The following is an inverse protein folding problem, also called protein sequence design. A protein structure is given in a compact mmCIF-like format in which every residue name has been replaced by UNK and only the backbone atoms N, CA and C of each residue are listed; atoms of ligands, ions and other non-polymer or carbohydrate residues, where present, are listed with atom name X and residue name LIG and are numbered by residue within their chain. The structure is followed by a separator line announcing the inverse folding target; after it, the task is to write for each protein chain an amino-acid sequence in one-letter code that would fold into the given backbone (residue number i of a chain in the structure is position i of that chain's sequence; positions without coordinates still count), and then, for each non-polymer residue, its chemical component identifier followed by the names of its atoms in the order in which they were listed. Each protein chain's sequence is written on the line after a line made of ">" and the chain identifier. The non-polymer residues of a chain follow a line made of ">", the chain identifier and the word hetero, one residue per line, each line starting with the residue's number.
data_IF_784095725401
#
_entry.id   IF_784095725401
#
_cell.length_a   1.000
_cell.length_b   1.000
_cell.length_c   1.000
_cell.angle_alpha   90.00
_cell.angle_beta   90.00
_cell.angle_gamma   90.00
#
_symmetry.space_group_name_H-M   'P 1'
#
loop_
_entity.id
_entity.type
_entity.pdbx_description
1 polymer ?
#
# COMPACT_ATOMS: atom_id res chain seq x y z
N UNK A 1 -13.33 -24.85 2.64
CA UNK A 1 -12.39 -24.04 3.05
C UNK A 1 -12.62 -22.77 2.06
N UNK A 2 -12.31 -21.89 2.35
CA UNK A 2 -12.46 -20.48 1.90
C UNK A 2 -11.70 -20.69 0.45
N UNK A 3 -12.09 -19.71 -0.34
CA UNK A 3 -11.39 -19.73 -2.17
C UNK A 3 -9.83 -19.38 -2.16
N UNK A 4 -8.56 -19.48 -2.38
CA UNK A 4 -7.76 -18.73 -2.32
C UNK A 4 -7.88 -17.13 -2.94
N UNK A 5 -7.51 -16.07 -2.83
CA UNK A 5 -7.27 -15.15 -3.28
C UNK A 5 -6.33 -14.51 -3.63
N UNK A 6 -6.30 -13.98 -5.02
CA UNK A 6 -5.19 -13.72 -5.80
C UNK A 6 -5.37 -12.28 -5.89
N UNK A 7 -4.29 -11.15 -5.64
CA UNK A 7 -4.21 -9.95 -6.18
C UNK A 7 -4.87 -9.55 -7.31
N UNK A 8 -5.85 -8.62 -7.53
CA UNK A 8 -6.37 -7.96 -8.66
C UNK A 8 -6.13 -6.59 -8.91
N UNK A 9 -4.95 -6.85 -9.50
CA UNK A 9 -4.50 -5.18 -9.64
C UNK A 9 -5.34 -4.50 -10.77
N UNK A 10 -5.87 -4.26 -11.14
CA UNK A 10 -7.28 -3.66 -11.82
C UNK A 10 -8.19 -3.09 -10.61
N UNK A 11 -8.64 -4.01 -9.32
CA UNK A 11 -9.06 -3.56 -8.17
C UNK A 11 -8.14 -4.19 -6.82
N UNK A 12 -7.43 -3.04 -6.52
CA UNK A 12 -6.75 -3.24 -5.06
C UNK A 12 -6.19 -1.85 -4.77
N UNK A 13 -5.89 -2.03 -3.52
CA UNK A 13 -5.05 -0.61 -2.53
C UNK A 13 -4.01 -0.04 -3.84
N UNK A 14 -3.37 -0.80 -4.75
CA UNK A 14 -2.88 0.01 -5.89
C UNK A 14 -3.45 1.03 -6.35
N UNK A 15 -4.91 0.48 -6.72
CA UNK A 15 -5.38 1.24 -7.91
C UNK A 15 -6.29 2.67 -6.83
N UNK A 16 -6.23 2.51 -5.67
CA UNK A 16 -6.79 3.68 -5.13
C UNK A 16 -5.97 4.98 -4.97
N UNK A 17 -4.77 4.51 -4.67
CA UNK A 17 -3.61 5.63 -5.30
C UNK A 17 -3.29 5.87 -6.74
N UNK A 18 -3.98 5.17 -7.76
CA UNK A 18 -3.67 5.93 -9.42
C UNK A 18 -5.27 6.46 -9.51
N UNK A 19 -6.32 6.29 -8.61
CA UNK A 19 -7.59 7.34 -8.50
C UNK A 19 -7.43 8.66 -8.08
N UNK A 20 -6.60 8.72 -7.14
CA UNK A 20 -6.03 10.02 -6.30
C UNK A 20 -5.22 10.86 -7.41
N UNK A 21 -4.04 10.29 -7.77
CA UNK A 21 -3.55 10.79 -8.80
C UNK A 21 -3.90 11.22 -9.84
N UNK A 22 -4.85 10.73 -10.55
CA UNK A 22 -6.07 10.96 -11.80
C UNK A 22 -6.85 12.23 -11.05
N UNK A 23 -7.57 12.52 -10.21
CA UNK A 23 -8.20 13.59 -9.62
C UNK A 23 -7.41 14.56 -9.76
N UNK A 24 -5.64 14.48 -8.94
CA UNK A 24 -5.10 15.60 -9.05
C UNK A 24 -4.67 16.21 -10.10
N UNK A 25 -4.81 15.10 -11.39
CA UNK A 25 -4.14 15.64 -12.69
C UNK A 25 -2.55 15.46 -12.62
N UNK A 26 -2.39 14.22 -11.83
CA UNK A 26 -1.11 14.07 -11.82
C UNK A 26 -0.95 12.60 -12.91
N UNK A 27 0.48 12.29 -13.08
CA UNK A 27 0.66 10.71 -13.99
C UNK A 27 0.32 9.76 -13.08
N UNK A 28 -0.48 8.79 -13.70
CA UNK A 28 -0.98 7.56 -12.97
C UNK A 28 0.23 6.44 -13.87
N UNK A 29 0.35 5.23 -13.01
CA UNK A 29 1.16 4.38 -13.45
C UNK A 29 0.58 2.90 -13.23
N UNK A 30 -0.58 2.77 -13.09
CA UNK A 30 -1.38 1.67 -13.05
C UNK A 30 -3.12 2.19 -13.44
N UNK A 31 -4.15 1.04 -13.66
CA UNK A 31 -5.42 1.69 -13.83
C UNK A 31 -5.99 2.27 -12.41
N UNK A 32 -7.05 2.73 -12.60
CA UNK A 32 -7.47 3.81 -11.64
C UNK A 32 -8.34 2.87 -11.42
N UNK A 33 -9.32 2.79 -9.97
CA UNK A 33 -10.58 2.33 -9.11
C UNK A 33 -12.22 2.95 -9.74
N UNK A 34 -12.83 2.77 -10.67
CA UNK A 34 -13.76 3.36 -11.51
C UNK A 34 -14.58 3.83 -10.43
N UNK A 35 -14.86 2.72 -9.00
CA UNK A 35 -15.68 3.04 -8.36
C UNK A 35 -15.06 4.48 -7.19
N UNK A 36 -14.03 4.86 -7.36
CA UNK A 36 -13.49 5.82 -6.39
C UNK A 36 -13.71 6.94 -7.34
N UNK A 37 -13.14 6.86 -8.54
CA UNK A 37 -13.09 7.97 -9.63
C UNK A 37 -14.52 8.52 -9.88
N UNK A 38 -15.53 7.84 -9.65
CA UNK A 38 -16.58 8.54 -9.43
C UNK A 38 -16.99 8.77 -8.55
N UNK A 39 -16.87 8.87 -7.10
CA UNK A 39 -16.95 8.95 -6.07
C UNK A 39 -16.81 10.48 -6.07
N UNK A 40 -15.11 10.46 -6.32
CA UNK A 40 -13.96 12.09 -6.80
C UNK A 40 -14.45 13.23 -7.26
N UNK A 41 -15.16 12.56 -8.84
CA UNK A 41 -16.00 13.75 -9.31
C UNK A 41 -17.21 14.44 -8.43
N UNK A 42 -17.65 14.39 -7.99
CA UNK A 42 -18.42 15.16 -7.02
C UNK A 42 -17.09 16.77 -6.75
N UNK A 43 -16.20 16.48 -6.98
CA UNK A 43 -15.10 17.74 -6.71
C UNK A 43 -15.08 18.20 -4.96
N UNK A 44 -14.44 17.15 -4.00
CA UNK A 44 -14.26 17.60 -3.24
C UNK A 44 -13.46 18.74 -2.66
N UNK A 45 -13.56 19.32 -1.66
CA UNK A 45 -12.53 20.74 -1.54
C UNK A 45 -11.62 19.71 -0.71
N UNK A 46 -11.90 18.73 -0.03
CA UNK A 46 -10.77 17.76 0.86
C UNK A 46 -10.87 16.52 0.76
N UNK A 47 -9.69 15.89 0.79
CA UNK A 47 -9.57 14.37 0.40
C UNK A 47 -8.55 13.87 1.27
N UNK A 48 -9.29 13.16 2.05
CA UNK A 48 -8.17 11.77 3.46
C UNK A 48 -8.56 10.85 3.26
N UNK A 49 -7.14 9.91 2.68
CA UNK A 49 -6.95 8.54 2.97
C UNK A 49 -6.83 8.01 4.15
N UNK A 50 -7.44 7.15 4.76
CA UNK A 50 -7.01 6.51 5.47
C UNK A 50 -6.17 5.09 5.26
N UNK A 51 -5.39 4.80 5.90
CA UNK A 51 -5.10 3.44 5.62
C UNK A 51 -4.72 2.85 7.10
N UNK A 52 -5.73 1.62 7.31
CA UNK A 52 -5.54 0.95 8.26
C UNK A 52 -4.98 -0.46 8.36
N UNK A 53 -3.60 -0.27 9.12
CA UNK A 53 -3.26 -1.89 9.36
C UNK A 53 -3.98 -3.16 9.74
N UNK A 54 -3.84 -4.30 8.70
CA UNK A 54 -4.80 -5.27 9.48
C UNK A 54 -6.08 -4.99 9.08
N UNK A 55 -6.81 -4.41 8.69
CA UNK A 55 -8.40 -4.27 8.47
C UNK A 55 -8.62 -4.88 7.61
N UNK A 56 -9.57 -5.88 7.55
CA UNK A 56 -9.74 -6.64 6.60
C UNK A 56 -11.61 -6.89 6.26
N UNK A 57 -12.01 -6.89 4.98
CA UNK A 57 -13.53 -6.40 4.63
C UNK A 57 -14.45 -7.85 6.21
N UNK A 58 -13.39 -8.54 6.07
CA UNK A 58 -14.54 -9.81 7.26
C UNK A 58 -14.84 -9.50 8.57
N UNK A 59 -13.30 -8.65 8.96
CA UNK A 59 -13.12 -8.21 10.26
C UNK A 59 -14.46 -7.17 10.53
N UNK A 60 -14.68 -6.09 9.28
CA UNK A 60 -15.99 -4.88 9.40
C UNK A 60 -17.21 -5.73 9.33
N UNK A 61 -17.59 -7.11 8.81
CA UNK A 61 -18.36 -7.29 8.98
C UNK A 61 -18.74 -8.57 9.63
N UNK A 62 -17.85 -9.14 10.55
CA UNK A 62 -18.38 -10.23 10.97
C UNK A 62 -18.56 -9.07 13.00
N UNK A 63 -17.47 -7.92 13.08
CA UNK A 63 -17.99 -7.13 14.01
C UNK A 63 -18.27 -5.84 14.50
N UNK A 64 -19.29 -5.55 13.19
CA UNK A 64 -19.64 -4.11 13.19
C UNK A 64 -20.84 -4.63 12.36
N UNK A 65 -21.86 -3.91 13.43
CA UNK A 65 -23.68 -3.91 13.24
C UNK A 65 -23.73 -3.14 11.43
N UNK A 66 -24.42 -3.23 10.95
CA UNK A 66 -25.13 -2.95 9.37
C UNK A 66 -25.16 -1.03 9.46
N UNK A 67 -25.77 -0.99 10.10
CA UNK A 67 -25.91 0.36 10.42
C UNK A 67 -24.43 1.27 11.02
N UNK A 68 -23.15 0.50 11.62
CA UNK A 68 -22.33 1.36 11.70
C UNK A 68 -22.13 2.20 10.64
N UNK A 69 -21.09 3.18 11.29
CA UNK A 69 -20.60 4.57 10.26
C UNK A 69 -19.34 3.18 8.80
N UNK A 70 -18.93 2.61 8.91
CA UNK A 70 -17.89 1.88 8.19
C UNK A 70 -18.91 0.99 7.28
N UNK A 71 -19.83 -0.03 8.00
CA UNK A 71 -20.31 -0.70 6.91
C UNK A 71 -21.57 0.16 6.09
N UNK A 72 -21.82 1.07 6.56
CA UNK A 72 -23.31 1.42 5.96
C UNK A 72 -22.86 2.14 4.61
N UNK A 73 -21.48 2.25 4.93
CA UNK A 73 -20.89 3.54 3.39
C UNK A 73 -19.52 2.98 2.53
N UNK A 74 -19.21 1.46 2.90
CA UNK A 74 -18.64 0.59 2.28
C UNK A 74 -19.32 0.42 0.89
N UNK A 75 -18.50 1.43 0.12
CA UNK A 75 -18.87 1.13 -1.75
C UNK A 75 -18.14 -0.19 -2.41
N UNK A 76 -17.30 -0.61 -1.82
CA UNK A 76 -16.31 -1.87 -2.83
C UNK A 76 -15.55 -2.68 -1.66
N UNK A 77 -15.36 -3.62 -2.39
CA UNK A 77 -13.83 -4.39 -1.61
C UNK A 77 -13.18 -4.42 -2.69
N UNK A 78 -11.64 -4.48 -1.91
CA UNK A 78 -10.76 -4.31 -2.99
C UNK A 78 -9.23 -5.50 -2.51
N UNK A 79 -8.30 -5.95 -3.72
CA UNK A 79 -7.70 -6.65 -2.98
C UNK A 79 -6.52 -5.63 -2.38
N UNK A 80 -5.61 -6.53 -1.39
CA UNK A 80 -4.18 -5.80 -1.26
C UNK A 80 -3.44 -5.91 -2.21
N UNK A 81 -1.76 -5.77 -2.67
CA UNK A 81 -0.84 -6.17 -3.45
C UNK A 81 -0.23 -7.29 -2.77
N UNK A 82 0.30 -8.10 -3.55
CA UNK A 82 1.09 -9.23 -3.19
C UNK A 82 2.98 -9.28 -3.30
N UNK A 83 3.71 -9.05 -1.85
CA UNK A 83 3.20 -10.02 -0.74
C UNK A 83 2.06 -9.16 0.09
N UNK A 84 0.95 -9.56 0.73
CA UNK A 84 0.16 -8.67 1.87
C UNK A 84 0.52 -7.98 2.80
N UNK A 85 2.52 -7.83 3.15
CA UNK A 85 2.89 -7.03 3.86
C UNK A 85 2.75 -5.49 4.34
N UNK A 86 2.38 -5.60 5.56
CA UNK A 86 2.71 -3.74 6.01
C UNK A 86 3.43 -2.89 4.90
N UNK A 87 4.45 -3.64 4.63
CA UNK A 87 5.74 -2.79 3.90
C UNK A 87 5.18 -2.74 2.52
N UNK A 88 4.94 -3.83 1.59
CA UNK A 88 4.57 -4.15 0.40
C UNK A 88 2.82 -2.97 0.15
N UNK A 89 2.12 -3.07 0.99
CA UNK A 89 1.13 -2.28 0.56
C UNK A 89 0.91 -0.61 1.25
N UNK A 90 1.94 -0.35 2.10
CA UNK A 90 2.19 1.02 2.52
C UNK A 90 2.90 1.83 0.88
N UNK A 91 4.07 0.91 0.60
CA UNK A 91 4.67 1.73 -0.26
C UNK A 91 4.39 2.00 -1.15
N UNK A 92 3.38 0.66 -1.79
CA UNK A 92 2.20 0.73 -3.30
C UNK A 92 1.40 2.01 -3.06
N UNK A 93 0.67 2.37 -1.82
CA UNK A 93 -0.23 3.46 -1.73
C UNK A 93 0.42 4.41 -1.48
N UNK A 94 1.63 4.89 -0.96
CA UNK A 94 2.67 5.84 -1.00
C UNK A 94 3.13 6.44 -2.20
N UNK A 95 3.67 5.15 -3.21
CA UNK A 95 4.34 5.64 -4.40
C UNK A 95 2.96 5.43 -5.37
N UNK A 96 1.94 4.98 -5.75
CA UNK A 96 0.63 4.68 -6.49
C UNK A 96 1.18 3.29 -7.50
N UNK A 97 2.93 3.06 -7.02
CA UNK A 97 3.38 1.63 -8.01
C UNK A 97 3.56 0.11 -7.02
N UNK A 98 3.28 -0.75 -8.07
CA UNK A 98 3.45 -2.18 -7.82
C UNK A 98 4.68 -2.89 -6.60
N UNK A 99 4.52 -4.02 -5.93
CA UNK A 99 5.91 -4.50 -5.30
C UNK A 99 6.74 -4.82 -6.17
N UNK A 100 6.60 -4.89 -7.34
CA UNK A 100 7.38 -5.42 -8.62
C UNK A 100 8.23 -4.26 -8.32
N UNK A 101 7.39 -2.72 -8.99
CA UNK A 101 8.49 -1.67 -9.50
C UNK A 101 9.09 -1.16 -8.15
N UNK A 102 8.47 -1.40 -7.07
CA UNK A 102 9.71 -0.73 -5.86
C UNK A 102 10.49 -1.81 -5.32
N UNK A 103 10.67 -2.86 -5.17
CA UNK A 103 10.96 -3.69 -4.52
C UNK A 103 11.08 -3.82 -3.36
N UNK A 104 10.00 -3.54 -2.62
CA UNK A 104 9.82 -3.42 -1.01
C UNK A 104 8.73 -4.18 -0.85
N UNK A 105 9.22 -5.69 -0.61
CA UNK A 105 8.12 -6.96 -0.28
C UNK A 105 7.82 -7.20 0.82
N UNK A 106 8.87 -7.07 1.82
CA UNK A 106 8.74 -7.33 3.67
C UNK A 106 9.01 -6.25 4.71
N UNK A 107 9.15 -7.11 5.79
CA UNK A 107 9.89 -6.10 6.68
C UNK A 107 11.21 -5.65 7.06
N UNK A 108 11.77 -7.02 6.21
CA UNK A 108 12.99 -6.42 5.90
C UNK A 108 13.69 -7.38 5.12
N UNK A 109 14.75 -7.48 4.29
CA UNK A 109 15.06 -7.75 3.06
C UNK A 109 16.69 -7.97 2.89
N UNK A 110 16.99 -9.46 2.64
CA UNK A 110 18.70 -9.20 2.71
C UNK A 110 19.21 -8.29 1.26
N UNK A 111 20.31 -7.62 1.44
CA UNK A 111 20.70 -6.40 0.51
C UNK A 111 21.92 -7.19 0.30
N UNK A 112 22.52 -7.19 -0.59
CA UNK A 112 23.55 -8.20 -0.92
C UNK A 112 24.71 -7.55 -1.11
N UNK A 113 24.94 -6.02 -1.34
CA UNK A 113 25.60 -5.11 -1.43
C UNK A 113 26.71 -4.88 0.06
N UNK A 114 25.56 -4.75 1.47
CA UNK A 114 25.68 -4.57 2.35
C UNK A 114 26.13 -6.32 3.05
N UNK A 115 25.49 -7.30 2.48
CA UNK A 115 25.65 -8.25 2.98
C UNK A 115 24.84 -8.39 3.99
N UNK A 116 23.85 -7.95 4.43
CA UNK A 116 22.69 -7.63 5.59
C UNK A 116 21.18 -8.13 5.56
N UNK A 117 20.36 -8.68 6.02
CA UNK A 117 19.06 -8.16 6.11
C UNK A 117 18.73 -6.83 6.94
N UNK A 118 17.88 -5.57 6.15
CA UNK A 118 17.86 -4.53 6.28
C UNK A 118 16.36 -4.56 6.57
N UNK A 119 15.98 -3.77 8.06
CA UNK A 119 14.66 -3.29 8.12
C UNK A 119 14.59 -2.03 7.44
N UNK A 120 13.39 -2.17 6.50
CA UNK A 120 13.21 -1.60 5.27
C UNK A 120 12.61 0.23 5.47
N UNK A 121 12.12 -0.07 6.88
CA UNK A 121 11.19 1.67 7.09
C UNK A 121 12.05 2.03 8.24
N UNK A 122 13.34 1.23 8.84
CA UNK A 122 14.08 1.28 9.80
C UNK A 122 15.54 1.83 9.58
N UNK A 123 15.61 1.31 8.52
CA UNK A 123 17.51 1.58 7.62
C UNK A 123 18.02 0.62 8.96
N UNK A 124 17.69 -0.48 10.00
CA UNK A 124 18.55 -0.70 10.65
C UNK A 124 18.67 -2.44 10.35
N UNK A 125 19.83 -2.84 10.19
CA UNK A 125 20.38 -4.47 10.27
C UNK A 125 19.35 -5.39 11.06
N UNK A 126 18.58 -6.45 10.43
CA UNK A 126 17.17 -7.33 11.22
C UNK A 126 18.40 -7.85 12.69
N UNK A 127 19.62 -8.48 12.33
CA UNK A 127 20.04 -9.65 12.67
C UNK A 127 21.36 -9.11 13.51
N UNK A 128 21.86 -7.89 13.18
CA UNK A 128 22.87 -7.58 14.06
C UNK A 128 22.07 -5.77 14.49
N UNK A 129 21.82 -5.35 15.51
CA UNK A 129 21.06 -4.53 15.46
C UNK A 129 22.07 -3.06 16.50
N UNK A 130 23.75 -3.41 16.42
CA UNK A 130 24.74 -2.80 16.62
C UNK A 130 25.34 -2.44 15.23
N UNK A 131 25.11 -3.14 14.37
CA UNK A 131 25.60 -2.44 13.20
C UNK A 131 24.71 -1.23 12.39
N UNK A 132 25.54 -0.28 12.39
CA UNK A 132 24.73 1.28 11.62
C UNK A 132 25.36 0.87 10.26
N UNK A 133 24.20 1.89 9.38
CA UNK A 133 24.87 2.34 7.73
C UNK A 133 24.66 3.81 8.41
N UNK A 134 26.03 4.06 7.67
CA UNK A 134 26.05 5.46 7.46
C UNK A 134 25.19 6.19 6.47
N UNK A 135 24.07 5.33 5.48
CA UNK A 135 23.63 6.36 4.65
C UNK A 135 21.78 5.25 4.58
N UNK A 136 21.10 5.67 4.05
CA UNK A 136 19.59 5.17 4.17
C UNK A 136 20.06 3.93 2.94
N UNK A 137 19.91 2.85 3.44
CA UNK A 137 20.18 1.31 2.00
C UNK A 137 19.05 1.54 1.48
N UNK A 138 17.71 1.33 1.92
CA UNK A 138 16.89 1.24 1.32
C UNK A 138 17.04 2.02 -0.18
N UNK A 139 17.23 3.57 0.30
CA UNK A 139 17.13 4.49 -0.55
C UNK A 139 18.08 5.04 -1.62
N UNK A 140 19.15 3.64 -1.47
CA UNK A 140 20.48 3.76 -2.49
C UNK A 140 19.99 2.80 -2.99
N UNK A 141 19.75 1.00 -3.02
CA UNK A 141 20.04 0.57 -3.59
C UNK A 141 18.36 -0.27 -4.06
N UNK A 142 16.91 0.49 -4.08
CA UNK A 142 15.40 0.31 -4.08
C UNK A 142 15.36 1.44 -4.09
N UNK A 143 14.83 2.45 -4.55
CA UNK A 143 14.57 4.07 -4.62
C UNK A 143 13.50 3.71 -5.04
N UNK A 144 12.42 4.40 -4.25
CA UNK A 144 11.13 4.89 -4.98
C UNK A 144 10.79 6.23 -4.75
N UNK A 145 9.80 6.67 -5.35
CA UNK A 145 9.08 8.20 -5.41
C UNK A 145 7.75 7.91 -4.60
N UNK A 146 7.67 8.75 -3.40
CA UNK A 146 6.18 8.98 -3.02
C UNK A 146 5.60 10.02 -3.57
N UNK A 147 4.24 9.96 -3.32
CA UNK A 147 3.63 10.77 -4.00
C UNK A 147 3.49 12.48 -3.40
N UNK A 148 4.51 12.65 -2.50
CA UNK A 148 4.38 14.01 -1.57
C UNK A 148 6.05 14.34 -1.24
#
# INVERSE_FOLDING_TARGET
>A
MNPIVFPNYENSILNVSNSILKYYGAKTWHPTLRVLDHVLAKNYRNVVLLLIDGLGVDAIVKHLPEKSMLRKHLQTTITSVFPSTTVAATTAVLSGRSPLETGWFGWHQYIKEEDESVILFLNKAYYNPDKKFDYNVASKFIPYTNLY
#
